data_IF_392396727670
#
_entry.id   IF_392396727670
#
_cell.length_a   1.000
_cell.length_b   1.000
_cell.length_c   1.000
_cell.angle_alpha   90.00
_cell.angle_beta   90.00
_cell.angle_gamma   90.00
#
_symmetry.space_group_name_H-M   'P 1'
#
loop_
_entity.id
_entity.type
_entity.pdbx_description
1 polymer ?
#
# COMPACT_ATOMS: atom_id res chain seq x y z
N UNK A 1 8.84 -9.89 -0.28
CA UNK A 1 7.83 -9.79 -0.98
C UNK A 1 6.41 -8.96 0.40
N UNK A 2 5.80 -8.10 -0.12
CA UNK A 2 5.13 -7.51 0.87
C UNK A 2 3.61 -7.89 0.57
N UNK A 3 2.75 -8.35 1.59
CA UNK A 3 1.36 -8.96 1.67
C UNK A 3 0.85 -7.87 2.53
N UNK A 4 -0.39 -6.95 1.54
CA UNK A 4 -1.23 -5.86 2.36
C UNK A 4 -2.39 -6.26 2.00
N UNK A 5 -3.05 -6.40 3.41
CA UNK A 5 -4.52 -7.11 3.47
C UNK A 5 -5.45 -5.33 3.78
N UNK A 6 -6.70 -5.45 3.79
CA UNK A 6 -7.42 -4.54 4.15
C UNK A 6 -8.90 -4.96 4.97
N UNK A 7 -8.81 -4.14 6.52
CA UNK A 7 -9.99 -4.36 6.97
C UNK A 7 -10.88 -2.75 7.01
N UNK A 8 -12.14 -2.68 6.17
CA UNK A 8 -13.05 -1.73 6.27
C UNK A 8 -13.76 -2.13 8.03
N UNK A 9 -13.31 -1.29 9.07
CA UNK A 9 -14.89 -1.36 10.19
C UNK A 9 -15.48 0.31 10.07
N UNK A 10 -15.27 1.04 9.63
CA UNK A 10 -15.97 2.81 9.29
C UNK A 10 -16.87 3.21 8.37
N UNK A 11 -17.31 1.27 7.70
CA UNK A 11 -18.60 1.66 6.57
C UNK A 11 -20.14 1.33 7.51
N UNK A 12 -21.15 2.47 7.09
CA UNK A 12 -22.62 2.13 8.21
C UNK A 12 -22.88 0.88 8.17
N UNK A 13 -22.69 -0.03 7.41
CA UNK A 13 -23.46 -1.43 6.71
C UNK A 13 -22.41 -2.79 7.69
N UNK A 14 -21.13 -1.89 8.03
CA UNK A 14 -20.05 -3.10 8.51
C UNK A 14 -20.11 -3.61 9.87
N UNK A 15 -21.08 -4.74 10.16
CA UNK A 15 -20.80 -5.19 11.48
C UNK A 15 -19.55 -5.59 12.14
N UNK A 16 -19.49 -5.15 13.37
CA UNK A 16 -18.04 -5.75 13.95
C UNK A 16 -18.09 -7.07 14.00
N UNK A 17 -19.09 -7.95 13.42
CA UNK A 17 -18.45 -9.45 13.64
C UNK A 17 -17.98 -9.49 12.21
N UNK A 18 -18.15 -8.62 11.34
CA UNK A 18 -17.92 -8.76 9.73
C UNK A 18 -16.11 -8.25 9.82
N UNK A 19 -15.54 -7.24 10.54
CA UNK A 19 -14.66 -6.49 10.49
C UNK A 19 -13.63 -7.81 10.89
N UNK A 20 -14.05 -8.49 12.26
CA UNK A 20 -13.49 -9.28 12.85
C UNK A 20 -12.96 -10.60 12.01
N UNK A 21 -14.02 -11.14 11.25
CA UNK A 21 -13.77 -12.06 10.38
C UNK A 21 -12.85 -11.70 9.24
N UNK A 22 -13.02 -10.67 9.08
CA UNK A 22 -12.17 -9.98 7.77
C UNK A 22 -10.74 -9.79 8.47
N UNK A 23 -10.32 -9.55 9.98
CA UNK A 23 -9.18 -9.77 10.14
C UNK A 23 -8.63 -10.88 10.22
N UNK A 24 -9.45 -11.37 10.80
CA UNK A 24 -8.66 -13.72 11.13
C UNK A 24 -8.97 -13.78 9.23
N UNK A 25 -9.18 -13.54 8.30
CA UNK A 25 -8.92 -14.31 7.04
C UNK A 25 -7.80 -13.64 6.67
N UNK A 26 -7.50 -12.32 6.78
CA UNK A 26 -6.09 -11.79 6.45
C UNK A 26 -5.12 -12.65 7.69
N UNK A 27 -5.43 -12.42 8.44
CA UNK A 27 -4.22 -13.54 9.24
C UNK A 27 -3.79 -14.71 8.56
N UNK A 28 -5.10 -15.62 7.87
CA UNK A 28 -4.92 -16.52 7.16
C UNK A 28 -4.45 -16.30 5.77
N UNK A 29 -4.84 -15.20 5.23
CA UNK A 29 -4.11 -14.70 3.86
C UNK A 29 -2.12 -14.74 4.23
N UNK A 30 -1.58 -14.17 5.46
CA UNK A 30 -0.64 -14.18 5.62
C UNK A 30 0.15 -15.05 6.05
N UNK A 31 -0.67 -16.27 6.90
CA UNK A 31 0.10 -17.50 7.43
C UNK A 31 0.34 -18.02 5.71
N UNK A 32 -0.42 -18.43 4.67
CA UNK A 32 -0.29 -19.03 3.30
C UNK A 32 0.88 -18.58 2.96
N UNK A 33 0.82 -16.90 2.18
CA UNK A 33 2.24 -16.09 2.04
C UNK A 33 3.44 -16.52 2.50
N UNK A 34 3.75 -16.73 4.10
CA UNK A 34 4.72 -16.95 4.73
C UNK A 34 5.02 -18.35 4.58
N UNK A 35 4.07 -19.01 3.96
CA UNK A 35 3.99 -21.01 3.65
C UNK A 35 4.67 -20.89 2.11
N UNK A 36 4.21 -20.00 1.20
CA UNK A 36 4.68 -19.63 0.07
C UNK A 36 5.63 -19.38 -0.44
N UNK A 37 6.18 -18.31 0.11
CA UNK A 37 7.29 -17.36 0.01
C UNK A 37 8.77 -17.31 0.71
N UNK A 38 7.86 -17.84 2.10
CA UNK A 38 9.08 -17.79 3.04
C UNK A 38 8.81 -17.08 3.94
N UNK A 39 9.21 -16.86 5.59
CA UNK A 39 9.14 -16.27 6.41
C UNK A 39 9.37 -15.04 7.07
N UNK A 40 11.19 -14.99 6.56
CA UNK A 40 11.91 -13.80 6.65
C UNK A 40 11.80 -13.16 5.02
N UNK A 41 11.03 -13.75 4.06
CA UNK A 41 11.31 -12.96 2.82
C UNK A 41 9.17 -11.70 2.97
N UNK A 42 8.60 -12.23 3.78
CA UNK A 42 7.41 -11.99 3.50
C UNK A 42 7.28 -10.78 4.32
N UNK A 43 6.39 -10.03 4.56
CA UNK A 43 6.44 -8.82 4.95
C UNK A 43 4.95 -8.36 5.09
N UNK A 44 4.33 -9.22 6.08
CA UNK A 44 2.64 -8.97 6.05
C UNK A 44 1.95 -7.30 6.77
N UNK A 45 1.27 -6.78 6.14
CA UNK A 45 0.72 -5.74 6.78
C UNK A 45 -0.47 -5.49 6.53
N UNK A 46 -1.26 -5.41 7.65
CA UNK A 46 -2.65 -5.10 7.76
C UNK A 46 -3.31 -3.36 7.83
N UNK A 47 -4.17 -3.26 6.83
CA UNK A 47 -4.89 -1.82 6.85
C UNK A 47 -6.00 -1.37 6.66
N UNK A 48 -6.16 -0.98 8.63
CA UNK A 48 -7.75 -0.93 8.54
C UNK A 48 -8.13 0.48 9.22
N UNK A 49 -9.43 0.81 8.87
CA UNK A 49 -10.24 1.76 8.86
C UNK A 49 -11.24 1.75 10.27
N UNK A 50 -10.85 2.30 11.05
CA UNK A 50 -12.02 2.16 12.02
C UNK A 50 -11.97 3.53 13.09
N UNK A 51 -12.88 3.68 13.82
CA UNK A 51 -13.02 5.21 14.83
C UNK A 51 -12.56 4.51 15.86
N UNK A 52 -12.23 5.58 16.63
CA UNK A 52 -12.00 4.96 17.99
C UNK A 52 -12.48 4.16 19.09
N UNK A 53 -13.61 4.45 19.31
CA UNK A 53 -14.80 3.19 19.32
C UNK A 53 -14.93 2.40 19.16
N UNK A 54 -14.65 1.95 17.74
CA UNK A 54 -14.93 0.35 17.03
C UNK A 54 -13.39 -0.18 17.29
N UNK A 55 -12.34 0.75 16.86
CA UNK A 55 -11.12 0.50 17.26
C UNK A 55 -10.94 -0.55 18.36
N UNK A 56 -11.23 0.09 19.59
CA UNK A 56 -11.24 -0.52 21.40
C UNK A 56 -11.89 -1.86 21.30
N UNK A 57 -13.31 -1.99 19.95
CA UNK A 57 -13.72 -3.04 20.34
C UNK A 57 -12.93 -4.22 19.46
N UNK A 58 -12.43 -3.95 18.27
CA UNK A 58 -11.76 -4.82 17.24
C UNK A 58 -10.07 -4.90 18.09
N UNK A 59 -9.41 -4.01 19.13
CA UNK A 59 -8.24 -4.14 19.40
C UNK A 59 -8.07 -5.84 19.41
N UNK A 60 -8.57 -6.69 20.42
CA UNK A 60 -7.86 -7.90 20.69
C UNK A 60 -7.67 -8.68 19.31
N UNK A 61 -8.66 -8.40 17.86
CA UNK A 61 -8.20 -9.36 16.96
C UNK A 61 -7.22 -8.70 15.99
N UNK A 62 -6.98 -7.03 16.19
CA UNK A 62 -5.87 -6.58 15.86
C UNK A 62 -4.21 -6.78 16.26
N UNK A 63 -4.36 -7.12 17.57
CA UNK A 63 -3.09 -7.65 18.60
C UNK A 63 -2.73 -9.03 18.23
N UNK A 64 -3.90 -9.81 18.55
CA UNK A 64 -3.60 -10.57 17.72
C UNK A 64 -2.84 -11.10 16.10
N UNK A 65 -3.59 -10.34 15.20
CA UNK A 65 -2.34 -10.26 13.70
C UNK A 65 -1.40 -9.61 13.79
N UNK A 66 -1.06 -8.82 14.96
CA UNK A 66 0.59 -8.61 15.05
C UNK A 66 1.29 -9.17 16.14
N UNK A 67 0.95 -10.42 16.78
CA UNK A 67 1.41 -11.22 17.46
C UNK A 67 1.71 -12.20 16.30
N UNK A 68 1.33 -12.37 15.24
CA UNK A 68 1.57 -13.14 14.14
C UNK A 68 2.70 -12.62 13.28
N UNK A 69 3.01 -11.17 13.43
CA UNK A 69 4.03 -10.63 12.41
C UNK A 69 3.38 -9.76 11.84
N UNK A 70 2.00 -9.37 11.87
CA UNK A 70 1.53 -8.00 10.74
C UNK A 70 2.09 -6.77 11.43
N UNK A 71 2.39 -5.67 10.24
CA UNK A 71 2.92 -4.82 10.99
C UNK A 71 1.21 -3.88 10.77
N UNK A 72 0.33 -3.14 12.17
CA UNK A 72 -0.68 -2.65 11.58
C UNK A 72 -0.54 -1.32 11.52
N UNK A 73 -1.56 -1.00 10.49
CA UNK A 73 -2.12 0.69 9.86
C UNK A 73 -3.01 1.24 10.02
N UNK A 74 -3.00 2.18 10.63
CA UNK A 74 -4.45 3.34 11.38
C UNK A 74 -4.56 3.31 9.77
N UNK A 75 -5.45 3.99 8.84
CA UNK A 75 -5.67 4.68 8.17
C UNK A 75 -6.48 6.07 8.50
N UNK A 76 -7.06 6.12 9.37
CA UNK A 76 -7.86 6.86 10.15
C UNK A 76 -6.77 8.03 10.50
N UNK A 77 -5.37 7.48 11.33
CA UNK A 77 -4.12 8.15 11.59
C UNK A 77 -3.61 8.26 10.59
N UNK A 78 -3.18 9.88 10.28
CA UNK A 78 -2.53 10.42 9.93
C UNK A 78 -0.94 10.73 9.31
N UNK A 79 -0.27 9.91 10.82
CA UNK A 79 1.06 9.71 10.84
C UNK A 79 1.05 8.16 10.06
N UNK A 80 0.13 7.35 10.34
CA UNK A 80 0.40 6.01 9.80
C UNK A 80 0.31 6.08 8.61
N UNK A 81 -0.82 6.64 7.98
CA UNK A 81 -1.20 6.90 6.35
C UNK A 81 0.01 6.99 5.90
N UNK A 82 0.40 8.63 5.90
CA UNK A 82 1.89 9.47 5.58
C UNK A 82 2.92 7.81 5.28
N UNK A 83 3.05 7.27 6.56
CA UNK A 83 4.09 6.60 6.72
C UNK A 83 4.35 5.01 5.84
N UNK A 84 3.21 4.73 5.95
CA UNK A 84 2.72 3.51 4.89
C UNK A 84 2.74 4.08 3.66
N UNK A 85 1.93 5.20 2.68
CA UNK A 85 2.26 5.53 1.55
C UNK A 85 3.80 6.03 1.08
N UNK A 86 4.62 6.48 1.76
CA UNK A 86 5.80 7.15 1.41
C UNK A 86 6.99 5.47 1.83
N UNK A 87 6.57 4.47 2.01
CA UNK A 87 7.17 3.21 2.46
C UNK A 87 6.55 2.33 1.32
N UNK A 88 5.14 2.56 0.43
CA UNK A 88 4.92 2.20 -0.56
C UNK A 88 5.35 2.89 -2.03
N UNK A 89 5.39 4.19 -1.70
CA UNK A 89 6.18 5.23 -2.89
C UNK A 89 7.83 4.80 -2.91
N UNK A 90 8.34 3.95 -2.12
CA UNK A 90 9.81 3.64 -2.39
C UNK A 90 9.86 2.22 -3.06
N UNK A 91 8.95 1.61 -3.65
CA UNK A 91 9.00 0.40 -3.35
C UNK A 91 8.76 0.56 -5.35
N UNK A 92 8.01 1.70 -5.76
CA UNK A 92 7.76 1.90 -7.21
C UNK A 92 9.46 2.11 -8.00
N UNK A 93 9.27 1.40 -9.30
CA UNK A 93 10.41 2.00 -10.30
C UNK A 93 10.44 3.39 -10.17
N UNK A 94 11.82 3.81 -10.22
CA UNK A 94 11.30 5.54 -10.95
C UNK A 94 11.03 5.63 -12.37
N UNK A 95 10.11 6.29 -12.59
CA UNK A 95 9.13 6.77 -14.15
C UNK A 95 11.17 6.66 -15.04
N UNK A 96 10.96 6.41 -16.19
CA UNK A 96 12.37 6.53 -17.13
C UNK A 96 11.37 8.30 -17.50
N UNK A 97 12.58 9.26 -17.03
CA UNK A 97 12.23 10.39 -17.76
C UNK A 97 13.01 10.02 -19.20
N UNK A 98 11.89 10.78 -19.72
CA UNK A 98 11.58 10.84 -21.24
C UNK A 98 12.85 11.80 -21.50
N UNK A 99 14.17 11.20 -22.13
CA UNK A 99 14.74 11.83 -22.88
C UNK A 99 14.48 12.92 -23.18
N UNK A 100 14.60 14.60 -22.84
CA UNK A 100 14.22 15.81 -23.36
C UNK A 100 15.61 14.76 -24.69
N UNK A 101 14.68 14.94 -26.02
CA UNK A 101 16.07 15.14 -27.44
C UNK A 101 16.55 16.38 -26.89
N UNK A 102 18.35 16.31 -26.71
CA UNK A 102 19.51 16.96 -26.92
C UNK A 102 19.52 17.62 -28.07
N UNK A 103 18.12 18.40 -28.63
CA UNK A 103 18.19 19.14 -30.13
C UNK A 103 18.70 20.37 -29.94
N UNK A 104 20.17 20.27 -29.69
CA UNK A 104 21.25 21.45 -30.66
C UNK A 104 20.97 21.95 -31.24
N UNK A 105 19.20 22.79 -31.09
CA UNK A 105 18.77 23.79 -32.83
C UNK A 105 20.26 24.43 -32.87
N UNK A 106 21.10 24.10 -33.92
CA UNK A 106 22.14 24.82 -34.60
C UNK A 106 21.46 26.02 -35.56
N UNK A 107 21.01 27.15 -35.56
CA UNK A 107 20.40 28.07 -36.07
C UNK A 107 21.05 28.89 -37.46
N UNK A 108 21.83 27.78 -37.87
CA UNK A 108 22.56 27.52 -39.03
C UNK A 108 21.63 26.68 -40.28
N UNK A 109 20.62 25.84 -39.78
CA UNK A 109 20.18 25.20 -40.46
C UNK A 109 18.73 25.87 -40.94
N UNK A 110 18.95 26.64 -42.09
CA UNK A 110 17.16 27.04 -42.74
C UNK A 110 16.89 25.82 -43.57
N UNK A 111 15.86 25.64 -43.72
CA UNK A 111 15.23 24.87 -44.81
C UNK A 111 14.99 25.36 -45.98
N UNK A 112 15.62 25.73 -46.90
CA UNK A 112 15.58 25.90 -48.01
C UNK A 112 13.96 25.38 -49.18
N UNK A 113 12.84 26.24 -48.30
CA UNK A 113 11.82 25.67 -49.17
C UNK A 113 11.72 26.21 -50.83
N UNK A 114 12.39 25.13 -51.77
CA UNK A 114 11.95 24.86 -52.82
C UNK A 114 10.04 25.29 -53.21
N UNK A 115 9.97 26.45 -53.88
CA UNK A 115 9.07 26.80 -54.31
C UNK A 115 9.22 26.67 -55.63
N UNK A 116 8.22 25.67 -56.38
CA UNK A 116 7.61 25.34 -57.58
C UNK A 116 6.57 26.39 -58.08
#
# INVERSE_FOLDING_TARGET
MHVIQTADASAEDSSVRRTIANIAISALVFEQARMTFGEDNTKPKLVYKASSGMESIIAPSLEAAEHQGATLINWESRDDRNRFVIELASLAEPTPKKGQPNMSVHASVQPRLKLN
#
